data_IF_840585231478
#
_entry.id   IF_840585231478
#
_cell.length_a   1.000
_cell.length_b   1.000
_cell.length_c   1.000
_cell.angle_alpha   90.00
_cell.angle_beta   90.00
_cell.angle_gamma   90.00
#
_symmetry.space_group_name_H-M   'P 1'
#
loop_
_entity.id
_entity.type
_entity.pdbx_description
1 polymer ?
#
# COMPACT_ATOMS: atom_id res chain seq x y z
N UNK A 1 -37.45 3.38 -5.36
CA UNK A 1 -35.90 2.42 -5.60
C UNK A 1 -36.15 1.81 -6.76
N UNK A 2 -35.38 1.39 -7.77
CA UNK A 2 -35.44 0.34 -8.98
C UNK A 2 -36.01 -0.88 -7.85
N UNK A 3 -36.28 -2.06 -8.61
CA UNK A 3 -37.00 -2.69 -8.33
C UNK A 3 -35.57 -3.99 -8.19
N UNK A 4 -34.88 -4.62 -8.75
CA UNK A 4 -33.21 -4.76 -8.60
C UNK A 4 -32.55 -4.43 -6.89
N UNK A 5 -32.60 -3.03 -7.48
CA UNK A 5 -31.92 -2.65 -6.43
C UNK A 5 -32.38 -3.21 -4.89
N UNK A 6 -33.83 -3.17 -4.67
CA UNK A 6 -34.61 -3.96 -3.39
C UNK A 6 -34.48 -5.19 -3.37
N UNK A 7 -34.15 -6.38 -4.78
CA UNK A 7 -33.54 -7.41 -4.26
C UNK A 7 -32.60 -7.32 -4.18
N UNK A 8 -31.74 -6.98 -4.86
CA UNK A 8 -30.07 -7.07 -4.31
C UNK A 8 -29.85 -6.47 -2.58
N UNK A 9 -30.62 -5.43 -1.76
CA UNK A 9 -30.46 -5.18 -0.75
C UNK A 9 -31.28 -6.92 0.18
N UNK A 10 -32.03 -7.11 -0.11
CA UNK A 10 -33.02 -8.42 0.21
C UNK A 10 -32.09 -9.49 0.62
N UNK A 11 -31.41 -10.07 -0.71
CA UNK A 11 -29.90 -11.01 -1.11
C UNK A 11 -29.34 -10.69 0.24
N UNK A 12 -28.71 -9.48 0.26
CA UNK A 12 -27.73 -9.24 1.25
C UNK A 12 -27.61 -9.33 2.63
N UNK A 13 -29.33 -8.96 2.88
CA UNK A 13 -29.92 -8.84 4.26
C UNK A 13 -30.07 -10.70 4.57
N UNK A 14 -30.80 -11.74 3.72
CA UNK A 14 -30.20 -13.25 4.52
C UNK A 14 -29.21 -13.57 4.02
N UNK A 15 -28.34 -13.34 3.21
CA UNK A 15 -26.97 -13.80 3.30
C UNK A 15 -26.05 -13.98 4.52
N UNK A 16 -25.98 -15.07 4.92
CA UNK A 16 -25.02 -15.52 5.91
C UNK A 16 -23.81 -15.24 5.60
N UNK A 17 -23.11 -15.28 4.28
CA UNK A 17 -22.09 -14.65 4.24
C UNK A 17 -21.43 -13.34 4.35
N UNK A 18 -22.77 -12.35 3.87
CA UNK A 18 -22.46 -11.02 3.88
C UNK A 18 -22.39 -10.28 5.32
N UNK A 19 -22.93 -11.29 5.71
CA UNK A 19 -23.36 -11.04 7.43
C UNK A 19 -21.96 -11.08 8.34
N UNK A 20 -21.36 -12.16 8.09
CA UNK A 20 -20.33 -13.17 8.09
C UNK A 20 -19.15 -11.89 8.06
N UNK A 21 -18.97 -11.30 6.65
CA UNK A 21 -17.70 -10.54 6.81
C UNK A 21 -18.23 -9.21 7.24
N UNK A 22 -19.27 -8.83 7.23
CA UNK A 22 -19.80 -7.31 7.84
C UNK A 22 -19.09 -7.21 9.40
N UNK A 23 -19.95 -8.64 10.04
CA UNK A 23 -19.54 -8.54 11.61
C UNK A 23 -17.70 -8.64 12.06
N UNK A 24 -17.84 -9.89 11.32
CA UNK A 24 -15.92 -10.09 10.70
C UNK A 24 -15.30 -8.47 10.62
N UNK A 25 -15.50 -8.04 10.20
CA UNK A 25 -15.19 -6.25 9.87
C UNK A 25 -15.11 -5.57 11.23
N UNK A 26 -16.50 -5.19 11.46
CA UNK A 26 -16.88 -4.76 12.77
C UNK A 26 -15.97 -4.98 13.81
N UNK A 27 -16.02 -6.57 14.59
CA UNK A 27 -15.41 -6.87 15.52
C UNK A 27 -14.09 -6.62 14.98
N UNK A 28 -13.06 -6.84 14.18
CA UNK A 28 -12.00 -6.64 14.12
C UNK A 28 -11.36 -5.03 14.52
N UNK A 29 -12.42 -3.63 13.78
CA UNK A 29 -11.98 -2.87 14.22
C UNK A 29 -12.26 -2.19 15.75
N UNK A 30 -13.62 -3.15 16.47
CA UNK A 30 -13.93 -2.31 17.24
C UNK A 30 -13.02 -3.41 19.00
N UNK A 31 -12.44 -4.54 18.50
CA UNK A 31 -11.50 -4.83 19.52
C UNK A 31 -10.34 -3.66 19.32
N UNK A 32 -9.69 -3.48 17.96
CA UNK A 32 -8.27 -2.44 18.19
C UNK A 32 -8.79 -1.32 18.96
N UNK A 33 -10.07 -0.93 18.31
CA UNK A 33 -10.95 0.76 19.21
C UNK A 33 -10.45 0.32 20.72
N UNK A 34 -10.84 -0.59 21.56
CA UNK A 34 -10.72 -0.83 22.64
C UNK A 34 -9.14 -0.77 23.27
N UNK A 35 -8.53 -1.57 22.72
CA UNK A 35 -6.88 -1.69 22.56
C UNK A 35 -6.04 0.29 22.75
N UNK A 36 -6.72 0.82 21.58
CA UNK A 36 -6.31 2.33 21.39
C UNK A 36 -7.11 3.10 22.71
N UNK A 37 -8.37 2.60 23.19
CA UNK A 37 -8.85 3.37 24.04
C UNK A 37 -8.36 2.52 25.86
N UNK A 38 -7.40 1.55 25.80
CA UNK A 38 -6.73 1.34 27.06
C UNK A 38 -5.02 1.43 26.83
N UNK A 39 -4.74 2.57 25.98
CA UNK A 39 -3.29 3.33 25.66
C UNK A 39 -2.49 1.69 25.03
N UNK A 40 -2.96 0.21 25.12
CA UNK A 40 -1.93 -0.39 24.40
C UNK A 40 -1.59 -0.03 22.97
N UNK A 41 -2.09 0.69 22.24
CA UNK A 41 -1.46 1.56 21.34
C UNK A 41 -1.20 3.17 21.38
N UNK A 42 -0.08 3.17 21.81
CA UNK A 42 0.80 4.21 21.82
C UNK A 42 1.97 4.23 21.56
N UNK A 43 3.00 5.59 21.75
CA UNK A 43 4.42 5.15 21.48
C UNK A 43 5.33 4.35 22.43
N UNK A 44 4.87 4.73 23.93
CA UNK A 44 5.47 3.86 25.04
C UNK A 44 4.87 2.53 25.19
N UNK A 45 3.90 1.99 24.89
CA UNK A 45 3.91 0.85 24.80
C UNK A 45 3.71 -0.31 23.13
N UNK A 46 2.61 -0.45 22.40
CA UNK A 46 3.20 -0.63 21.04
C UNK A 46 2.39 0.26 19.83
N UNK A 47 3.43 0.97 19.78
CA UNK A 47 2.74 1.94 18.40
C UNK A 47 2.16 1.46 16.96
N UNK A 48 1.33 2.12 16.29
CA UNK A 48 0.67 2.08 15.40
C UNK A 48 -0.87 0.69 15.30
N UNK A 49 -0.25 -0.51 15.88
CA UNK A 49 -1.15 -1.45 15.95
C UNK A 49 -1.26 -2.40 17.15
N UNK A 50 -2.18 -2.79 17.70
CA UNK A 50 -1.77 -3.49 18.99
C UNK A 50 -1.17 -5.17 18.83
N UNK A 51 -0.90 -5.68 20.19
CA UNK A 51 -0.12 -6.91 19.47
C UNK A 51 -1.61 -7.63 19.11
N UNK A 52 -2.74 -7.97 19.54
CA UNK A 52 -3.75 -8.37 19.11
C UNK A 52 -3.72 -8.67 17.53
N UNK A 53 -3.74 -7.16 17.35
CA UNK A 53 -4.11 -6.93 15.62
C UNK A 53 -2.67 -7.34 14.78
N UNK A 54 -1.61 -6.85 15.50
CA UNK A 54 -0.44 -7.69 14.97
C UNK A 54 -0.49 -9.38 14.59
N UNK A 55 -1.33 -10.28 15.65
CA UNK A 55 -1.22 -11.48 15.40
C UNK A 55 -2.11 -12.07 14.88
N UNK A 56 -3.07 -11.71 15.01
CA UNK A 56 -4.61 -11.64 13.94
C UNK A 56 -4.14 -11.16 12.35
N UNK A 57 -3.52 -10.35 12.10
CA UNK A 57 -2.91 -10.21 10.90
C UNK A 57 -2.24 -11.28 10.08
N UNK A 58 -0.77 -11.58 10.76
CA UNK A 58 -0.18 -12.61 10.56
C UNK A 58 -0.75 -13.88 10.69
N UNK A 59 -1.23 -14.70 11.35
CA UNK A 59 -2.68 -15.58 11.27
C UNK A 59 -3.36 -15.68 9.86
N UNK A 60 -4.08 -14.55 9.94
CA UNK A 60 -4.91 -14.61 7.86
C UNK A 60 -3.81 -14.58 6.99
N UNK A 61 -2.41 -13.92 7.25
CA UNK A 61 -1.61 -14.13 6.22
C UNK A 61 -1.03 -15.44 6.17
N UNK A 62 -0.54 -16.04 7.12
CA UNK A 62 -0.24 -17.58 6.98
C UNK A 62 -1.24 -18.65 6.45
N UNK A 63 -2.82 -18.30 6.78
CA UNK A 63 -3.63 -18.70 6.77
C UNK A 63 -4.04 -18.51 4.70
N UNK A 64 -3.77 -17.23 4.44
CA UNK A 64 -4.00 -17.31 2.80
C UNK A 64 -2.73 -17.49 2.20
N UNK A 65 -2.02 -17.68 2.83
CA UNK A 65 -0.29 -17.87 2.07
C UNK A 65 -0.40 -19.80 1.84
N UNK A 66 -1.46 -20.78 2.86
CA UNK A 66 -1.71 -21.99 2.43
C UNK A 66 -2.64 -22.29 1.78
N UNK A 67 -3.44 -21.53 1.77
CA UNK A 67 -4.43 -21.83 0.68
C UNK A 67 -4.02 -21.39 -0.74
N UNK A 68 -3.36 -20.53 -0.99
CA UNK A 68 -2.20 -20.03 -2.57
C UNK A 68 -1.80 -21.21 -2.84
N UNK A 69 -1.13 -21.91 -1.57
CA UNK A 69 -0.07 -23.07 -2.18
C UNK A 69 -0.86 -24.54 -1.97
N UNK A 70 -1.93 -24.64 -2.01
CA UNK A 70 -3.29 -25.56 -1.61
C UNK A 70 -3.74 -25.24 -3.28
N UNK A 71 -3.94 -24.35 -4.24
CA UNK A 71 -4.73 -24.13 -5.10
C UNK A 71 -3.55 -23.87 -6.55
N UNK A 72 -4.38 -24.29 -7.91
CA UNK A 72 -3.98 -24.05 -8.97
C UNK A 72 -4.96 -23.53 -9.97
N UNK A 73 -4.78 -22.62 -10.78
CA UNK A 73 -5.33 -22.03 -11.91
C UNK A 73 -5.40 -23.12 -12.92
N UNK A 74 -6.48 -23.23 -13.48
CA UNK A 74 -6.79 -23.83 -14.81
C UNK A 74 -7.41 -23.13 -15.73
N UNK A 75 -6.74 -23.12 -17.00
CA UNK A 75 -7.25 -22.55 -18.30
C UNK A 75 -8.56 -22.97 -18.73
N UNK A 76 -9.58 -22.84 -18.82
CA UNK A 76 -10.97 -23.46 -19.20
C UNK A 76 -10.67 -23.76 -20.71
N UNK A 77 -10.03 -22.95 -21.44
CA UNK A 77 -10.19 -23.39 -22.78
C UNK A 77 -9.25 -24.45 -23.31
N UNK A 78 -7.61 -24.57 -22.31
CA UNK A 78 -6.88 -25.39 -22.97
C UNK A 78 -6.89 -26.62 -21.91
N UNK A 79 -7.22 -26.47 -20.56
CA UNK A 79 -7.13 -27.28 -19.61
C UNK A 79 -5.55 -27.40 -19.38
N UNK A 80 -5.30 -26.46 -19.11
CA UNK A 80 -3.72 -25.88 -19.29
C UNK A 80 -3.56 -25.32 -17.29
N UNK A 81 -2.64 -26.65 -15.92
CA UNK A 81 -2.67 -26.00 -15.33
C UNK A 81 -1.56 -25.14 -14.49
N UNK A 82 -1.54 -24.22 -13.78
CA UNK A 82 -0.13 -23.77 -13.01
C UNK A 82 -0.42 -23.17 -11.77
N UNK A 83 0.37 -23.54 -10.86
CA UNK A 83 0.41 -23.39 -9.41
C UNK A 83 -0.08 -21.74 -8.99
N UNK A 84 -1.08 -21.30 -8.43
CA UNK A 84 -1.46 -20.35 -7.80
C UNK A 84 -0.69 -19.27 -7.47
N UNK A 85 0.20 -20.07 -6.02
CA UNK A 85 0.94 -19.45 -5.72
C UNK A 85 2.47 -18.47 -6.61
N UNK A 86 2.74 -19.12 -7.93
CA UNK A 86 3.81 -18.75 -8.72
C UNK A 86 3.33 -17.42 -9.13
N UNK A 87 1.99 -17.60 -9.71
CA UNK A 87 1.17 -16.40 -10.27
C UNK A 87 1.14 -14.89 -9.75
N UNK A 88 0.99 -15.33 -8.03
CA UNK A 88 1.01 -14.36 -7.27
C UNK A 88 1.92 -13.64 -6.93
N UNK A 89 3.03 -14.66 -6.99
CA UNK A 89 4.52 -13.88 -6.29
C UNK A 89 5.73 -13.04 -7.51
N UNK A 90 4.73 -13.54 -8.85
CA UNK A 90 5.10 -12.98 -9.65
C UNK A 90 4.19 -11.74 -10.26
N UNK A 91 3.44 -11.20 -9.39
CA UNK A 91 3.12 -10.08 -9.53
C UNK A 91 2.80 -9.03 -8.75
N UNK A 92 2.41 -8.00 -8.63
CA UNK A 92 2.13 -6.73 -7.67
C UNK A 92 1.51 -7.25 -6.16
N UNK A 93 1.15 -8.44 -6.12
CA UNK A 93 0.88 -9.01 -4.88
C UNK A 93 2.12 -9.32 -4.04
N UNK A 94 3.04 -9.76 -4.40
CA UNK A 94 4.36 -9.79 -3.80
C UNK A 94 4.89 -8.33 -3.59
N UNK A 95 5.05 -7.72 -2.40
CA UNK A 95 5.64 -6.60 -1.79
C UNK A 95 6.27 -6.04 -2.75
N UNK A 96 7.69 -7.26 -2.70
CA UNK A 96 8.98 -6.50 -3.66
C UNK A 96 9.06 -5.93 -4.59
N UNK A 97 7.90 -6.56 -5.57
CA UNK A 97 7.45 -6.26 -6.72
C UNK A 97 6.67 -4.85 -6.71
N UNK A 98 5.68 -4.92 -5.78
CA UNK A 98 5.06 -3.94 -5.79
C UNK A 98 5.98 -2.30 -5.42
N UNK A 99 6.84 -2.62 -4.44
CA UNK A 99 7.87 -1.29 -4.16
C UNK A 99 8.63 -1.22 -5.55
N UNK A 100 9.46 -1.70 -6.06
CA UNK A 100 9.85 -1.71 -7.50
C UNK A 100 8.55 -0.44 -8.41
N UNK A 101 7.66 -0.57 -8.59
CA UNK A 101 6.70 -0.44 -9.43
C UNK A 101 6.77 0.69 -8.91
N UNK A 102 5.95 1.03 -7.63
CA UNK A 102 5.70 2.04 -6.83
C UNK A 102 7.08 3.63 -7.37
N UNK A 103 8.47 2.86 -7.02
CA UNK A 103 9.70 3.55 -6.92
C UNK A 103 9.89 4.02 -8.59
N UNK A 104 9.54 3.12 -9.55
CA UNK A 104 9.52 3.34 -10.97
C UNK A 104 8.64 4.51 -11.34
N UNK A 105 7.04 4.60 -10.85
CA UNK A 105 6.06 4.64 -11.37
C UNK A 105 6.33 6.78 -10.99
N UNK A 106 7.06 6.59 -9.55
CA UNK A 106 7.45 8.08 -8.66
C UNK A 106 8.77 8.45 -9.63
N UNK A 107 9.74 8.01 -10.19
CA UNK A 107 10.67 7.88 -11.07
C UNK A 107 10.32 8.81 -11.93
N UNK A 108 9.16 8.12 -12.85
CA UNK A 108 8.82 8.82 -13.72
C UNK A 108 8.08 9.99 -13.95
N UNK A 109 7.00 10.00 -12.53
CA UNK A 109 6.65 11.40 -12.04
C UNK A 109 7.49 12.57 -12.26
N UNK A 110 8.68 12.17 -11.26
CA UNK A 110 9.64 12.94 -11.03
C UNK A 110 10.28 13.99 -12.53
N UNK A 111 10.54 12.59 -13.64
CA UNK A 111 10.94 12.77 -14.80
C UNK A 111 10.08 13.98 -15.71
N UNK A 112 9.01 13.86 -15.54
CA UNK A 112 7.51 14.30 -16.19
C UNK A 112 7.37 15.89 -15.54
N UNK A 113 7.71 15.79 -14.49
CA UNK A 113 7.95 17.18 -13.18
C UNK A 113 9.19 18.20 -14.16
N UNK A 114 10.12 17.66 -14.30
CA UNK A 114 11.19 17.74 -14.45
C UNK A 114 11.42 18.67 -15.93
N UNK A 115 10.89 17.52 -17.25
CA UNK A 115 10.49 18.23 -18.34
C UNK A 115 9.42 19.15 -18.45
N UNK A 116 8.72 19.24 -17.62
CA UNK A 116 7.57 20.57 -17.45
C UNK A 116 8.30 21.98 -17.22
N UNK A 117 9.11 21.66 -15.97
CA UNK A 117 9.73 22.95 -15.12
C UNK A 117 9.02 22.96 -13.99
N UNK A 118 8.08 21.89 -13.66
CA UNK A 118 7.07 22.20 -12.43
C UNK A 118 8.01 22.08 -11.32
N UNK A 119 7.46 22.81 -10.07
CA UNK A 119 7.99 22.85 -8.30
C UNK A 119 7.48 21.66 -7.99
N UNK A 120 8.16 20.83 -7.03
CA UNK A 120 7.80 19.89 -6.05
C UNK A 120 7.58 20.80 -4.90
N UNK A 121 6.20 20.01 -3.91
CA UNK A 121 6.27 20.28 -2.75
C UNK A 121 5.97 18.87 -1.94
N UNK A 122 6.32 18.52 -1.23
CA UNK A 122 6.55 17.77 0.33
C UNK A 122 5.39 18.21 1.31
N UNK A 123 3.92 17.84 1.40
CA UNK A 123 2.94 18.26 2.05
C UNK A 123 2.94 17.49 3.47
N UNK A 124 2.43 17.66 4.54
CA UNK A 124 1.80 16.73 5.22
C UNK A 124 0.52 17.53 5.98
N UNK A 125 -0.03 16.70 6.14
CA UNK A 125 -1.61 17.15 6.37
C UNK A 125 -2.18 16.05 7.93
N UNK A 126 -2.38 16.49 8.43
CA UNK A 126 -2.33 16.31 10.24
C UNK A 126 -3.84 16.13 10.52
N UNK A 127 -4.42 15.26 11.69
CA UNK A 127 -5.90 15.56 12.02
C UNK A 127 -5.93 16.46 13.68
N UNK A 128 -7.08 17.03 13.86
CA UNK A 128 -7.26 18.01 15.07
C UNK A 128 -7.17 16.97 16.18
N UNK A 129 -6.56 17.51 17.38
CA UNK A 129 -6.01 16.89 18.68
C UNK A 129 -7.18 15.91 19.08
N UNK A 130 -8.30 16.65 18.89
CA UNK A 130 -9.93 15.80 18.96
C UNK A 130 -9.77 14.23 18.45
N UNK A 131 -9.25 14.46 17.33
CA UNK A 131 -8.53 12.58 16.71
C UNK A 131 -7.42 11.78 17.11
N UNK A 132 -6.82 12.10 18.37
CA UNK A 132 -5.58 12.04 18.91
C UNK A 132 -5.74 11.14 19.60
N UNK A 133 -5.50 10.20 20.20
CA UNK A 133 -6.24 9.31 21.21
C UNK A 133 -4.90 9.46 22.72
N UNK A 134 -3.64 9.68 22.39
CA UNK A 134 -3.00 10.49 22.83
C UNK A 134 -2.18 11.63 22.77
N UNK A 135 -1.36 12.22 23.87
CA UNK A 135 -0.80 13.19 23.66
C UNK A 135 0.61 13.03 24.67
N UNK A 136 1.65 13.71 24.44
CA UNK A 136 2.78 13.19 24.96
C UNK A 136 3.31 14.31 25.93
N UNK A 137 3.45 13.99 27.23
CA UNK A 137 3.73 14.92 28.20
C UNK A 137 5.21 14.36 29.12
N UNK A 138 6.33 15.50 29.32
CA UNK A 138 7.16 15.57 29.68
C UNK A 138 7.35 14.48 31.08
N UNK A 139 8.37 13.90 31.49
CA UNK A 139 8.31 13.47 32.67
C UNK A 139 10.02 12.95 32.86
N UNK A 140 10.64 13.82 33.41
CA UNK A 140 11.90 13.78 33.34
C UNK A 140 12.65 14.06 32.20
N UNK A 141 13.88 13.27 31.95
CA UNK A 141 14.14 13.28 30.40
C UNK A 141 13.58 12.59 29.26
N UNK A 142 12.26 11.94 29.71
CA UNK A 142 11.97 11.21 28.94
C UNK A 142 10.50 11.69 28.19
N UNK A 143 9.39 11.11 27.03
CA UNK A 143 8.29 11.66 27.09
C UNK A 143 7.66 10.47 27.11
N UNK A 144 6.65 10.34 27.83
CA UNK A 144 5.29 9.62 28.38
C UNK A 144 3.94 10.12 27.28
N UNK A 145 3.15 9.38 26.74
CA UNK A 145 1.89 9.26 26.60
C UNK A 145 0.74 8.77 27.68
N UNK A 146 -0.22 10.70 27.47
CA UNK A 146 -0.71 9.82 28.48
C UNK A 146 -2.30 10.43 27.51
N UNK A 147 -3.47 9.64 28.24
CA UNK A 147 -4.87 10.12 27.37
C UNK A 147 -4.61 11.76 26.86
N UNK A 148 -5.71 11.86 26.01
CA UNK A 148 -5.92 13.12 25.46
C UNK A 148 -7.47 13.60 26.19
N UNK A 149 -7.58 14.64 27.06
CA UNK A 149 -9.15 14.59 27.35
C UNK A 149 -9.87 15.21 26.09
N UNK A 150 -9.03 15.68 25.16
CA UNK A 150 -10.07 16.18 24.14
C UNK A 150 -10.32 15.34 23.10
N UNK A 151 -9.98 13.95 22.86
CA UNK A 151 -9.82 12.42 22.42
C UNK A 151 -11.56 11.85 23.12
N UNK A 152 -10.90 12.06 24.61
CA UNK A 152 -12.29 10.73 25.19
C UNK A 152 -13.46 11.38 25.17
N UNK A 153 -13.80 12.63 24.98
CA UNK A 153 -14.65 13.09 24.95
C UNK A 153 -15.77 12.64 23.75
N UNK A 154 -15.01 12.32 22.10
CA UNK A 154 -15.10 12.23 20.61
C UNK A 154 -15.10 10.63 20.66
N UNK A 155 -14.03 10.01 20.90
CA UNK A 155 -13.79 8.84 21.06
C UNK A 155 -13.58 7.84 19.20
N UNK A 156 -12.98 9.17 18.17
CA UNK A 156 -12.68 9.09 17.47
C UNK A 156 -11.76 7.87 16.59
N UNK A 157 -11.83 7.30 16.02
CA UNK A 157 -11.38 5.57 15.40
C UNK A 157 -10.08 6.17 14.26
N UNK A 158 -9.12 5.80 13.95
CA UNK A 158 -8.62 6.38 12.84
C UNK A 158 -9.17 6.00 11.59
N UNK A 159 -10.02 5.60 11.07
CA UNK A 159 -10.71 5.24 10.10
C UNK A 159 -11.81 6.57 10.34
N UNK A 160 -12.44 7.41 11.02
CA UNK A 160 -13.10 8.48 11.49
C UNK A 160 -11.67 9.76 10.71
N UNK A 161 -10.54 9.59 11.56
CA UNK A 161 -9.79 10.45 11.12
C UNK A 161 -8.92 10.84 9.58
N UNK A 162 -9.29 9.13 8.79
CA UNK A 162 -8.60 9.39 7.83
C UNK A 162 -10.10 9.26 7.03
N UNK A 163 -11.51 9.58 7.10
CA UNK A 163 -12.62 10.06 6.55
C UNK A 163 -12.65 12.09 6.89
N UNK A 164 -12.15 12.52 8.11
CA UNK A 164 -11.57 13.43 7.64
C UNK A 164 -10.61 14.54 7.15
N UNK A 165 -9.85 13.49 6.77
CA UNK A 165 -8.61 13.90 5.97
C UNK A 165 -9.32 13.68 4.32
N UNK A 166 -9.91 13.14 4.35
CA UNK A 166 -10.42 12.64 2.77
C UNK A 166 -11.55 14.00 2.72
N UNK A 167 -12.58 14.23 3.51
CA UNK A 167 -12.98 15.12 3.14
C UNK A 167 -12.02 16.66 3.07
N UNK A 168 -11.18 17.23 4.07
CA UNK A 168 -10.26 18.02 3.57
C UNK A 168 -9.89 18.20 2.18
N UNK A 169 -9.22 17.27 1.97
CA UNK A 169 -8.60 16.74 0.27
C UNK A 169 -9.85 16.96 -0.87
N UNK A 170 -11.38 16.45 -0.51
CA UNK A 170 -12.09 16.93 -1.22
C UNK A 170 -12.28 18.12 -1.64
N UNK A 171 -12.27 18.97 -0.55
CA UNK A 171 -12.55 20.60 -0.25
C UNK A 171 -11.15 21.12 -1.06
N UNK A 172 -10.19 20.70 -0.74
CA UNK A 172 -8.80 21.46 -1.42
C UNK A 172 -9.30 21.21 -2.91
N UNK A 173 -9.13 19.70 -3.55
CA UNK A 173 -9.54 19.71 -4.97
C UNK A 173 -10.91 20.43 -5.70
N UNK A 174 -11.90 20.44 -5.03
CA UNK A 174 -13.04 21.45 -5.18
C UNK A 174 -12.22 23.44 -5.91
N UNK A 175 -11.53 23.44 -4.49
CA UNK A 175 -11.29 24.91 -4.74
C UNK A 175 -9.78 25.10 -5.57
N UNK A 176 -8.97 23.82 -5.90
CA UNK A 176 -8.18 24.11 -6.74
C UNK A 176 -8.50 23.83 -8.49
N UNK A 177 -10.06 23.44 -8.03
CA UNK A 177 -10.15 23.28 -9.55
C UNK A 177 -11.58 24.82 -9.66
N UNK A 178 -11.84 25.42 -8.83
CA UNK A 178 -12.11 26.78 -8.92
C UNK A 178 -11.30 28.11 -8.96
N UNK A 179 -10.09 27.89 -8.66
CA UNK A 179 -9.12 28.58 -9.28
C UNK A 179 -8.09 28.12 -10.17
N UNK A 180 -8.44 27.38 -11.02
CA UNK A 180 -7.56 26.63 -11.92
C UNK A 180 -6.43 26.17 -11.86
N UNK A 181 -6.04 25.52 -10.78
CA UNK A 181 -4.57 25.47 -10.27
C UNK A 181 -4.38 23.63 -10.34
N UNK A 182 -3.55 23.16 -11.04
CA UNK A 182 -3.23 22.11 -11.59
C UNK A 182 -2.24 21.16 -10.94
N UNK A 183 -2.32 20.52 -10.03
CA UNK A 183 -1.41 19.48 -9.03
C UNK A 183 -1.61 18.39 -9.59
N UNK A 184 -0.77 17.50 -9.85
CA UNK A 184 -0.31 15.99 -9.51
C UNK A 184 0.78 15.49 -8.62
N UNK A 185 0.54 14.48 -8.53
CA UNK A 185 1.46 13.54 -7.82
C UNK A 185 1.12 12.36 -7.02
N UNK A 186 1.51 12.38 -5.73
CA UNK A 186 1.50 10.85 -4.88
C UNK A 186 0.68 11.46 -3.44
N UNK A 187 -0.22 10.55 -2.76
CA UNK A 187 -0.19 10.54 -1.10
C UNK A 187 0.12 9.03 -0.90
N UNK A 188 1.08 9.47 0.46
CA UNK A 188 0.69 8.41 1.55
C UNK A 188 0.32 8.47 2.72
N UNK A 189 -0.32 7.81 3.09
CA UNK A 189 -1.40 7.34 4.60
C UNK A 189 -0.10 6.37 4.99
N UNK A 190 0.38 7.46 6.72
CA UNK A 190 0.91 6.66 7.82
C UNK A 190 0.19 6.84 9.08
N UNK A 191 0.36 6.19 10.15
CA UNK A 191 -0.22 6.11 11.17
C UNK A 191 0.82 6.84 12.51
N UNK A 192 0.49 7.56 13.25
CA UNK A 192 1.09 8.30 14.49
C UNK A 192 0.69 7.09 15.30
N UNK A 193 1.89 7.11 16.66
CA UNK A 193 2.34 6.13 16.98
C UNK A 193 0.52 5.97 18.37
N UNK A 194 -0.31 6.85 18.26
CA UNK A 194 -1.27 6.60 18.40
C UNK A 194 -2.66 5.89 17.87
N UNK A 195 -1.95 5.23 16.51
CA UNK A 195 -2.67 4.93 15.36
C UNK A 195 -3.53 6.04 14.16
N UNK A 196 -3.69 7.26 14.88
CA UNK A 196 -4.26 8.01 14.34
C UNK A 196 -3.73 8.79 12.50
N UNK A 197 -4.13 9.00 11.64
CA UNK A 197 -3.80 8.83 10.23
C UNK A 197 -3.61 10.13 9.99
N UNK A 198 -1.90 9.99 9.26
CA UNK A 198 -1.40 11.56 8.71
C UNK A 198 -1.26 11.34 7.35
N UNK A 199 -1.21 12.35 6.22
CA UNK A 199 -1.08 12.09 4.84
C UNK A 199 0.32 13.21 4.67
N UNK A 200 1.12 12.55 3.51
CA UNK A 200 2.61 12.69 3.01
C UNK A 200 1.95 12.90 1.95
N UNK A 201 2.13 14.39 1.09
CA UNK A 201 1.97 13.76 -0.31
C UNK A 201 3.02 15.03 -0.93
N UNK A 202 3.59 14.32 -2.15
CA UNK A 202 4.63 14.70 -3.03
C UNK A 202 4.17 15.23 -4.26
N UNK A 203 3.67 16.61 -4.31
CA UNK A 203 2.91 17.55 -5.15
C UNK A 203 3.87 18.24 -6.46
N UNK A 204 3.44 18.25 -7.91
CA UNK A 204 3.82 18.65 -8.33
C UNK A 204 2.86 19.52 -8.90
N UNK A 205 3.37 20.86 -9.26
CA UNK A 205 2.44 22.18 -9.66
C UNK A 205 3.67 22.90 -10.83
N UNK A 206 2.81 24.14 -11.45
CA UNK A 206 3.70 24.97 -12.65
C UNK A 206 3.93 26.13 -11.30
N UNK A 207 5.38 26.86 -11.96
CA UNK A 207 5.74 27.71 -10.56
C UNK A 207 4.65 28.69 -10.20
N UNK A 208 4.26 29.21 -11.24
CA UNK A 208 3.16 30.62 -11.06
C UNK A 208 1.78 30.41 -9.75
N UNK A 209 1.42 29.05 -10.02
CA UNK A 209 0.01 28.33 -9.19
C UNK A 209 0.77 27.61 -7.79
N UNK A 210 2.40 27.37 -7.49
CA UNK A 210 2.47 27.04 -6.44
C UNK A 210 1.98 27.69 -4.88
N UNK A 211 2.20 29.34 -5.11
CA UNK A 211 1.55 30.14 -3.89
C UNK A 211 0.75 29.69 -3.44
N UNK A 212 -0.83 29.88 -4.78
CA UNK A 212 -2.03 29.52 -4.44
C UNK A 212 -2.51 28.58 -4.25
N UNK A 213 -1.46 27.15 -4.74
CA UNK A 213 -1.71 26.39 -3.71
C UNK A 213 -1.56 25.76 -2.69
N UNK A 214 -0.43 26.20 -2.20
CA UNK A 214 -0.36 26.05 -0.53
C UNK A 214 -1.15 26.75 -0.05
N UNK A 215 -1.77 28.12 -0.30
CA UNK A 215 -2.65 28.87 0.35
C UNK A 215 -3.98 28.46 0.39
N UNK A 216 -4.15 27.84 -0.63
CA UNK A 216 -5.56 26.98 -0.75
C UNK A 216 -5.51 25.13 0.33
N UNK A 217 -4.36 25.00 0.38
CA UNK A 217 -4.15 24.02 0.82
C UNK A 217 -4.21 24.14 2.62
N UNK A 218 -3.60 25.16 3.04
CA UNK A 218 -3.48 25.47 4.27
C UNK A 218 -4.77 26.17 4.92
N UNK A 219 -5.61 26.69 4.19
CA UNK A 219 -6.78 27.31 4.45
C UNK A 219 -7.52 26.48 4.78
N UNK A 220 -7.64 25.46 3.69
CA UNK A 220 -8.89 23.97 3.90
C UNK A 220 -8.50 23.54 5.28
N UNK A 221 -7.12 23.27 5.69
CA UNK A 221 -7.01 22.49 6.28
C UNK A 221 -6.88 22.53 7.97
N UNK A 222 -7.06 23.88 8.07
CA UNK A 222 -6.97 24.94 9.10
C UNK A 222 -8.31 25.01 9.75
N UNK A 223 -9.26 24.85 8.74
CA UNK A 223 -10.44 24.90 8.34
C UNK A 223 -12.00 24.82 9.85
N UNK A 224 -11.37 23.44 10.71
CA UNK A 224 -11.71 22.96 11.78
C UNK A 224 -10.59 22.87 13.11
N UNK A 225 -10.98 23.86 13.61
CA UNK A 225 -10.23 24.10 15.02
C UNK A 225 -9.06 24.75 14.79
N UNK A 226 -9.00 26.25 13.98
CA UNK A 226 -8.21 26.54 13.32
C UNK A 226 -7.29 27.55 14.86
N UNK A 227 -7.95 28.14 16.17
CA UNK A 227 -7.03 28.43 17.30
C UNK A 227 -6.89 27.59 18.04
N UNK A 228 -6.41 25.53 17.48
CA UNK A 228 -5.94 25.38 18.83
C UNK A 228 -4.59 25.19 18.95
N UNK A 229 -3.82 25.09 20.00
CA UNK A 229 -2.21 24.86 20.35
C UNK A 229 -1.66 24.15 19.59
N UNK A 230 -0.78 24.44 18.46
CA UNK A 230 -0.14 24.06 17.73
C UNK A 230 -0.34 23.62 16.00
N UNK A 231 -1.87 24.05 15.99
CA UNK A 231 -2.81 24.02 14.84
C UNK A 231 -2.15 24.43 13.29
N UNK A 232 -1.68 25.96 13.60
CA UNK A 232 -1.23 26.82 12.64
C UNK A 232 0.52 25.83 12.30
N UNK A 233 0.96 25.50 13.39
CA UNK A 233 2.30 24.75 13.42
C UNK A 233 2.23 23.22 12.39
N UNK A 234 1.50 22.70 13.05
CA UNK A 234 1.43 21.18 12.10
C UNK A 234 0.06 20.93 11.64
N UNK A 235 -0.87 21.57 11.25
CA UNK A 235 -1.87 21.00 10.77
C UNK A 235 -1.73 20.89 8.73
N UNK A 236 -0.66 21.71 8.77
CA UNK A 236 -0.27 21.91 7.36
C UNK A 236 1.31 22.14 8.04
N UNK A 237 1.95 21.41 6.63
CA UNK A 237 2.87 21.52 6.57
C UNK A 237 3.60 21.64 5.37
N UNK A 238 4.35 22.51 4.69
CA UNK A 238 4.90 22.27 3.16
C UNK A 238 5.89 22.41 3.08
N UNK A 239 7.19 21.70 2.38
CA UNK A 239 8.15 21.69 2.42
C UNK A 239 8.78 22.10 0.84
N UNK A 240 9.26 22.72 0.26
CA UNK A 240 9.80 22.85 -1.21
C UNK A 240 10.92 21.48 -1.35
N UNK A 241 10.65 21.35 -2.36
CA UNK A 241 11.37 20.15 -3.10
C UNK A 241 12.10 20.46 -4.43
N UNK A 242 13.83 20.36 -3.80
CA UNK A 242 15.06 20.90 -5.17
C UNK A 242 14.31 19.72 -5.88
N UNK A 243 14.84 20.35 -7.56
CA UNK A 243 15.38 18.93 -8.72
C UNK A 243 15.95 17.96 -7.45
N UNK A 244 15.68 16.65 -8.19
CA UNK A 244 16.38 15.35 -8.13
C UNK A 244 16.22 14.99 -6.84
N UNK A 245 15.52 15.00 -5.65
CA UNK A 245 15.47 14.77 -4.64
C UNK A 245 13.96 14.02 -4.34
N UNK A 246 12.94 14.58 -4.69
CA UNK A 246 11.73 14.31 -4.63
C UNK A 246 11.91 12.57 -4.40
N UNK A 247 12.08 11.76 -5.52
CA UNK A 247 12.13 10.34 -5.44
C UNK A 247 12.32 9.89 -4.02
N UNK A 248 13.38 10.22 -3.60
CA UNK A 248 14.32 9.82 -2.00
C UNK A 248 13.70 10.49 -1.29
N UNK A 249 13.18 11.29 -1.42
CA UNK A 249 11.76 11.55 -0.09
C UNK A 249 11.28 10.80 0.13
N UNK A 250 10.35 10.44 -0.79
CA UNK A 250 9.00 9.92 -0.73
C UNK A 250 9.62 8.00 -0.71
N UNK A 251 10.82 7.61 -0.70
CA UNK A 251 11.34 6.28 -0.55
C UNK A 251 11.23 5.75 0.52
N UNK A 252 11.52 6.85 1.42
CA UNK A 252 11.73 6.39 2.98
C UNK A 252 9.97 5.71 3.21
N UNK A 253 9.30 6.32 2.91
CA UNK A 253 7.61 6.64 3.32
C UNK A 253 7.13 5.07 2.09
N UNK A 254 7.72 4.82 1.19
CA UNK A 254 7.63 3.58 0.27
C UNK A 254 8.10 2.03 1.05
N UNK A 255 9.46 2.19 1.48
CA UNK A 255 10.48 1.25 2.32
C UNK A 255 9.55 1.03 4.35
N UNK A 256 8.91 2.16 4.83
CA UNK A 256 8.19 2.02 6.23
C UNK A 256 6.88 1.40 5.96
N UNK A 257 6.11 1.67 4.52
CA UNK A 257 4.73 1.00 4.20
C UNK A 257 4.54 -0.23 3.83
N UNK A 258 5.29 -1.10 3.12
CA UNK A 258 5.41 -1.94 2.32
C UNK A 258 6.09 -3.45 3.13
N UNK A 259 6.86 -3.53 3.02
CA UNK A 259 8.04 -4.57 3.77
C UNK A 259 8.62 -4.78 4.53
N UNK A 260 9.35 -3.21 4.90
CA UNK A 260 10.77 -2.81 5.30
C UNK A 260 11.99 -3.13 5.17
N UNK A 261 11.75 -3.21 3.47
CA UNK A 261 13.19 -3.52 2.98
C UNK A 261 14.29 -2.59 2.74
N UNK A 262 15.50 -2.86 3.30
CA UNK A 262 16.72 -2.10 3.36
C UNK A 262 16.75 -0.95 4.88
N UNK A 263 15.94 -1.91 5.52
CA UNK A 263 15.82 -1.11 7.06
C UNK A 263 16.09 -2.26 8.13
N UNK A 264 17.07 -3.62 7.73
CA UNK A 264 17.67 -4.46 8.29
C UNK A 264 18.95 -3.67 9.78
N UNK A 265 18.65 -4.00 10.75
CA UNK A 265 19.57 -3.30 11.89
C UNK A 265 19.44 -1.92 11.80
N UNK A 266 18.01 -1.32 11.24
CA UNK A 266 18.22 0.77 11.40
C UNK A 266 17.01 0.86 12.75
N UNK A 267 17.35 1.46 13.35
CA UNK A 267 16.20 1.73 14.12
C UNK A 267 14.86 3.10 14.30
N UNK A 268 13.89 3.25 14.56
CA UNK A 268 12.89 4.56 14.19
C UNK A 268 13.19 5.24 15.52
N UNK A 269 13.91 6.21 15.39
CA UNK A 269 14.23 7.59 15.68
C UNK A 269 13.03 7.81 16.78
N UNK A 270 11.67 7.72 16.62
CA UNK A 270 10.86 8.32 17.39
C UNK A 270 10.62 7.47 18.38
N UNK A 271 10.31 6.18 18.20
CA UNK A 271 10.44 5.27 19.07
C UNK A 271 11.13 4.62 19.45
N UNK A 272 12.33 4.21 18.97
CA UNK A 272 13.26 3.25 19.16
C UNK A 272 13.52 1.96 19.18
N UNK A 273 12.42 1.59 18.14
CA UNK A 273 12.13 0.07 17.52
C UNK A 273 12.58 -0.75 15.94
N UNK A 274 13.28 -1.16 16.07
CA UNK A 274 13.57 -2.08 14.78
C UNK A 274 12.84 -1.62 13.54
N UNK A 275 13.09 -1.03 12.57
CA UNK A 275 12.10 -0.55 11.32
C UNK A 275 11.09 -1.73 10.96
N UNK A 276 11.77 -2.71 10.58
CA UNK A 276 10.89 -3.98 10.25
C UNK A 276 9.87 -4.73 11.21
N UNK A 277 10.15 -4.36 12.81
CA UNK A 277 8.89 -4.57 13.11
C UNK A 277 7.73 -3.49 13.38
N UNK A 278 8.20 -2.29 12.99
CA UNK A 278 7.48 -1.11 12.96
C UNK A 278 6.74 -1.01 11.57
N UNK A 279 7.43 -1.34 10.08
CA UNK A 279 6.72 -1.67 9.13
C UNK A 279 5.91 -3.10 9.09
N UNK A 280 5.85 -3.80 10.16
CA UNK A 280 4.80 -4.85 10.09
C UNK A 280 3.60 -4.03 11.22
N UNK A 281 3.63 -3.39 11.93
CA UNK A 281 2.88 -2.92 12.61
C UNK A 281 1.72 -1.65 11.89
N UNK A 282 2.60 -1.35 10.94
CA UNK A 282 2.28 -0.16 9.85
C UNK A 282 1.43 -0.66 9.06
N UNK A 283 2.10 -2.34 8.73
CA UNK A 283 0.86 -2.80 7.42
C UNK A 283 -0.60 -3.29 8.30
N UNK A 284 0.21 -3.97 10.08
CA UNK A 284 -1.32 -4.40 10.47
C UNK A 284 -2.38 -2.93 10.59
N UNK A 285 -1.76 -2.11 10.95
CA UNK A 285 -2.94 -1.00 11.22
C UNK A 285 -3.60 -0.81 9.68
N UNK A 286 -2.85 -0.46 8.76
CA UNK A 286 -3.33 -0.25 7.14
C UNK A 286 -4.66 -1.66 6.70
N UNK A 287 -4.33 -2.77 6.93
CA UNK A 287 -4.97 -4.06 7.13
C UNK A 287 -6.25 -3.71 8.24
N UNK A 288 -6.14 -3.77 9.36
CA UNK A 288 -7.31 -3.61 9.80
C UNK A 288 -8.53 -2.74 10.45
N UNK A 289 -7.35 -1.42 9.89
CA UNK A 289 -8.63 -0.20 9.47
C UNK A 289 -9.00 -0.31 7.69
N UNK A 290 -8.86 -0.77 7.01
CA UNK A 290 -8.76 -0.61 5.71
C UNK A 290 -8.77 0.58 5.26
N UNK A 291 -7.43 1.14 5.62
CA UNK A 291 -6.62 2.42 4.67
C UNK A 291 -5.38 2.02 3.72
N UNK A 292 -6.14 2.65 2.32
CA UNK A 292 -5.11 2.64 1.40
C UNK A 292 -4.26 3.23 1.38
N UNK A 293 -3.25 2.68 1.96
CA UNK A 293 -2.07 3.81 2.27
C UNK A 293 -1.56 4.76 0.49
N UNK A 294 -1.44 4.24 -0.51
CA UNK A 294 -1.15 5.16 -1.54
C UNK A 294 -1.87 5.21 -2.65
N UNK A 295 -1.81 6.69 -2.85
CA UNK A 295 -2.74 6.66 -3.85
C UNK A 295 -2.39 7.98 -5.19
N UNK A 296 -2.53 7.91 -5.93
CA UNK A 296 -2.09 8.85 -7.54
C UNK A 296 -3.14 10.13 -7.75
N UNK A 297 -2.73 11.52 -7.78
CA UNK A 297 -3.35 12.37 -8.21
C UNK A 297 -3.43 12.98 -9.92
N UNK A 298 -4.31 13.17 -10.05
CA UNK A 298 -4.34 13.45 -11.24
C UNK A 298 -3.14 12.85 -12.73
N UNK A 299 -3.12 11.80 -12.23
CA UNK A 299 -2.18 11.11 -13.49
C UNK A 299 -3.00 10.17 -14.39
N UNK A 300 -2.47 9.85 -15.09
CA UNK A 300 -3.18 8.52 -16.10
C UNK A 300 -3.32 7.08 -15.58
N UNK A 301 -4.51 6.38 -15.77
CA UNK A 301 -4.98 5.49 -15.36
C UNK A 301 -3.95 3.88 -14.84
N UNK A 302 -3.56 3.92 -14.24
CA UNK A 302 -2.82 2.56 -13.74
C UNK A 302 -3.72 1.00 -14.11
N UNK A 303 -5.09 1.10 -14.59
CA UNK A 303 -5.46 0.34 -15.50
C UNK A 303 -5.05 0.29 -16.62
N UNK A 304 -5.00 1.07 -17.49
CA UNK A 304 -5.17 1.30 -19.07
C UNK A 304 -2.96 0.98 -19.39
N UNK A 305 -2.04 1.54 -18.21
CA UNK A 305 -0.74 0.72 -17.84
C UNK A 305 -0.72 -0.41 -17.46
N UNK A 306 -1.94 -1.42 -16.81
CA UNK A 306 -2.04 -2.46 -16.82
C UNK A 306 -2.22 -3.07 -17.86
N UNK A 307 -3.10 -3.05 -18.51
CA UNK A 307 -4.03 -3.59 -19.65
C UNK A 307 -3.08 -3.28 -21.39
N UNK A 308 -2.47 -2.84 -21.21
CA UNK A 308 -1.30 -2.65 -22.13
C UNK A 308 -0.28 -3.40 -22.02
N UNK A 309 0.23 -3.65 -20.69
CA UNK A 309 1.13 -4.92 -21.06
C UNK A 309 0.89 -6.08 -20.57
N UNK A 310 -0.43 -6.04 -21.07
CA UNK A 310 -0.93 -7.89 -20.98
C UNK A 310 -0.75 -8.12 -22.77
N UNK A 311 -0.35 -7.05 -23.81
CA UNK A 311 -0.54 -7.07 -25.02
C UNK A 311 1.04 -6.75 -25.72
N UNK A 312 1.97 -7.59 -24.50
CA UNK A 312 3.48 -7.62 -24.55
C UNK A 312 3.46 -8.25 -26.33
N UNK A 313 4.69 -7.36 -26.74
CA UNK A 313 4.99 -7.16 -28.23
C UNK A 313 3.89 -7.63 -29.24
N UNK A 314 3.06 -7.30 -29.06
CA UNK A 314 2.12 -6.87 -30.02
C UNK A 314 1.74 -5.49 -30.69
N UNK A 315 1.80 -4.87 -31.70
CA UNK A 315 1.53 -3.72 -32.05
C UNK A 315 -0.15 -3.52 -31.97
N UNK A 316 -0.13 -2.23 -31.53
CA UNK A 316 -1.74 -1.85 -31.97
C UNK A 316 -2.10 -0.21 -32.59
N UNK A 317 -0.76 -0.43 -33.52
CA UNK A 317 -1.01 0.60 -33.93
C UNK A 317 -2.03 0.84 -35.60
N UNK A 318 -1.80 -0.50 -36.44
CA UNK A 318 -2.96 -0.44 -37.19
C UNK A 318 -4.26 -0.57 -36.71
N UNK A 319 -4.85 -1.15 -35.25
CA UNK A 319 -5.59 -0.66 -34.74
C UNK A 319 -6.48 0.33 -34.08
N UNK A 320 -5.44 1.52 -33.36
CA UNK A 320 -5.37 2.41 -32.34
C UNK A 320 -5.09 3.03 -32.91
N UNK A 321 -4.28 3.23 -33.68
CA UNK A 321 -3.27 4.40 -34.57
C UNK A 321 -2.26 4.82 -33.71
N UNK A 322 -1.01 5.38 -34.18
CA UNK A 322 0.29 5.25 -33.53
C UNK A 322 0.66 5.91 -32.06
N UNK A 323 -0.34 7.05 -32.16
CA UNK A 323 -0.14 7.56 -30.37
C UNK A 323 -0.55 6.72 -29.49
N UNK A 324 -1.48 5.42 -29.87
CA UNK A 324 -1.98 4.88 -29.09
C UNK A 324 -1.00 3.45 -28.93
N UNK A 325 -0.45 2.97 -29.98
CA UNK A 325 1.05 2.43 -29.47
C UNK A 325 2.14 3.14 -28.80
N UNK A 326 2.21 4.27 -28.48
CA UNK A 326 3.05 4.57 -28.01
C UNK A 326 2.85 4.54 -26.35
N UNK A 327 1.85 4.85 -26.10
CA UNK A 327 0.57 4.45 -25.09
C UNK A 327 1.01 3.51 -24.46
N UNK A 328 0.90 2.20 -25.31
CA UNK A 328 0.74 0.48 -25.03
C UNK A 328 2.91 0.16 -24.94
N UNK A 329 3.19 0.57 -25.94
CA UNK A 329 5.29 0.75 -26.05
C UNK A 329 5.51 1.26 -24.42
N UNK A 330 5.11 2.37 -24.13
CA UNK A 330 5.81 2.75 -22.70
C UNK A 330 5.26 2.14 -21.95
N UNK A 331 4.01 1.50 -21.75
CA UNK A 331 3.76 0.58 -20.33
C UNK A 331 4.50 -0.62 -20.59
N UNK A 332 4.60 -1.29 -21.70
CA UNK A 332 5.48 -2.15 -21.90
C UNK A 332 7.11 -2.81 -21.39
N UNK A 333 7.51 -1.48 -21.69
CA UNK A 333 8.89 -1.28 -21.50
C UNK A 333 8.90 -0.57 -20.08
N UNK A 334 8.00 -0.45 -19.56
CA UNK A 334 8.38 0.07 -18.09
C UNK A 334 8.70 1.76 -17.68
N UNK A 335 8.65 2.71 -18.42
CA UNK A 335 8.57 4.16 -19.01
C UNK A 335 7.45 4.61 -18.56
N UNK A 336 7.13 5.28 -17.07
CA UNK A 336 6.26 5.46 -16.36
C UNK A 336 5.90 7.08 -16.78
N UNK A 337 7.45 7.73 -17.79
CA UNK A 337 7.28 9.28 -17.64
C UNK A 337 6.79 9.26 -19.47
N UNK A 338 6.79 8.52 -20.31
CA UNK A 338 6.46 8.41 -21.90
C UNK A 338 5.30 7.88 -21.80
N UNK A 339 4.89 7.10 -20.53
CA UNK A 339 3.55 6.69 -20.63
C UNK A 339 2.31 7.92 -20.36
N UNK A 340 2.64 8.82 -19.42
CA UNK A 340 2.18 9.79 -18.99
C UNK A 340 2.04 10.93 -20.20
N UNK A 341 3.22 11.08 -21.09
CA UNK A 341 3.63 11.96 -22.11
C UNK A 341 2.44 11.68 -23.02
N UNK A 342 2.70 10.18 -23.27
CA UNK A 342 1.56 9.67 -24.15
C UNK A 342 0.10 8.99 -24.40
N UNK A 343 -0.56 9.49 -23.05
CA UNK A 343 -1.93 9.98 -22.19
C UNK A 343 -2.24 11.76 -22.21
N UNK A 344 -1.10 12.54 -23.13
CA UNK A 344 -1.59 13.77 -23.03
C UNK A 344 -0.99 14.80 -21.73
N UNK A 345 -0.39 14.06 -20.70
CA UNK A 345 0.72 14.46 -19.47
C UNK A 345 -0.25 14.54 -18.47
N UNK A 346 0.38 14.82 -17.63
CA UNK A 346 -0.45 15.25 -16.47
C UNK A 346 -1.59 16.20 -16.41
N UNK A 347 -3.02 16.07 -15.06
CA UNK A 347 -3.88 17.17 -15.04
C UNK A 347 -4.90 16.71 -16.67
N UNK A 348 -4.43 15.83 -17.46
CA UNK A 348 -5.52 15.72 -18.72
C UNK A 348 -7.06 14.81 -18.49
N UNK A 349 -7.77 15.58 -18.99
CA UNK A 349 -9.20 15.31 -18.77
C UNK A 349 -9.44 13.67 -19.10
N UNK A 350 -10.31 13.48 -18.27
CA UNK A 350 -10.53 11.38 -18.33
C UNK A 350 -11.14 11.25 -20.30
N UNK A 351 -11.66 12.81 -20.63
CA UNK A 351 -12.29 12.34 -22.19
C UNK A 351 -11.32 13.07 -23.23
N UNK A 352 -10.36 13.23 -22.90
CA UNK A 352 -8.88 13.47 -23.40
C UNK A 352 -7.83 12.93 -23.75
N UNK A 353 -7.73 12.08 -22.42
CA UNK A 353 -6.68 10.89 -22.49
C UNK A 353 -6.79 9.67 -23.90
N UNK A 354 -5.41 9.42 -24.12
CA UNK A 354 -5.32 8.77 -25.80
C UNK A 354 -6.13 7.33 -25.63
N UNK A 355 -5.71 6.45 -24.56
CA UNK A 355 -6.35 5.17 -24.19
C UNK A 355 -7.24 5.52 -22.71
N UNK A 356 -8.32 4.53 -23.00
CA UNK A 356 -9.27 4.18 -21.98
C UNK A 356 -9.51 2.30 -21.74
N UNK A 357 -10.08 2.30 -20.50
CA UNK A 357 -10.24 0.90 -20.44
C UNK A 357 -11.64 0.72 -20.80
N UNK A 358 -11.99 0.26 -21.65
CA UNK A 358 -12.95 -0.79 -22.00
C UNK A 358 -13.80 -1.87 -20.97
N UNK A 359 -15.12 -1.48 -20.69
CA UNK A 359 -15.84 -2.46 -19.17
C UNK A 359 -16.89 -2.98 -20.56
N UNK A 360 -17.36 -4.13 -20.37
CA UNK A 360 -18.43 -4.88 -20.59
C UNK A 360 -19.50 -5.35 -19.03
N UNK A 361 -20.62 -5.49 -19.04
CA UNK A 361 -21.48 -5.96 -18.53
C UNK A 361 -21.19 -7.27 -18.67
N UNK A 362 -20.92 -7.91 -17.23
CA UNK A 362 -21.08 -9.12 -17.27
C UNK A 362 -22.01 -10.46 -17.56
N UNK A 363 -22.17 -11.45 -18.39
CA UNK A 363 -23.28 -12.03 -18.64
C UNK A 363 -24.02 -12.16 -17.62
N UNK A 364 -22.91 -12.92 -16.28
CA UNK A 364 -23.89 -13.24 -14.80
C UNK A 364 -23.43 -11.94 -14.03
N UNK A 365 -24.82 -12.29 -13.05
CA UNK A 365 -25.01 -11.29 -12.05
C UNK A 365 -23.73 -11.84 -11.06
N UNK A 366 -24.00 -10.76 -9.89
CA UNK A 366 -23.50 -11.33 -8.78
C UNK A 366 -24.09 -11.99 -7.96
N UNK A 367 -23.60 -12.76 -6.59
CA UNK A 367 -24.32 -13.36 -5.54
C UNK A 367 -25.44 -12.51 -5.14
N UNK A 368 -25.49 -11.33 -5.57
CA UNK A 368 -26.71 -10.50 -5.06
C UNK A 368 -27.58 -9.93 -6.39
N UNK A 369 -28.06 -10.60 -7.42
CA UNK A 369 -28.61 -10.68 -8.92
C UNK A 369 -28.09 -8.63 -9.15
N UNK A 370 -26.94 -8.41 -8.95
CA UNK A 370 -26.22 -6.66 -9.35
C UNK A 370 -25.61 -7.31 -10.78
N UNK A 371 -25.87 -6.74 -11.55
CA UNK A 371 -24.82 -6.34 -12.93
C UNK A 371 -23.35 -6.06 -12.40
N UNK A 372 -22.64 -6.41 -13.07
CA UNK A 372 -21.15 -6.18 -12.74
C UNK A 372 -20.53 -5.81 -14.04
N UNK A 373 -19.42 -4.56 -14.07
CA UNK A 373 -18.94 -4.26 -15.29
C UNK A 373 -17.59 -4.94 -15.18
N UNK A 374 -17.02 -5.77 -15.94
CA UNK A 374 -15.62 -6.25 -16.41
C UNK A 374 -14.71 -5.74 -17.35
N UNK A 375 -13.44 -5.84 -16.97
CA UNK A 375 -12.49 -4.91 -17.87
C UNK A 375 -12.47 -5.83 -18.82
N UNK A 376 -12.37 -5.45 -20.37
CA UNK A 376 -12.54 -6.48 -21.08
C UNK A 376 -11.02 -6.16 -22.02
N UNK A 377 -11.24 -5.19 -22.15
CA UNK A 377 -9.95 -4.62 -23.36
C UNK A 377 -9.52 -2.88 -23.02
N UNK A 378 -8.77 -2.67 -23.94
CA UNK A 378 -8.42 -1.05 -24.26
C UNK A 378 -9.37 -0.31 -24.93
N UNK A 379 -9.76 0.98 -25.68
CA UNK A 379 -9.99 1.62 -26.59
C UNK A 379 -9.35 3.08 -26.36
N UNK A 380 -9.36 3.60 -27.78
CA UNK A 380 -8.83 5.14 -28.10
C UNK A 380 -9.86 5.72 -28.21
N UNK A 381 -10.03 6.51 -27.08
CA UNK A 381 -10.97 7.50 -26.50
C UNK A 381 -11.00 8.80 -27.50
N UNK A 382 -10.26 9.12 -27.86
CA UNK A 382 -9.76 10.45 -29.06
C UNK A 382 -10.24 10.26 -30.99
N UNK A 383 -9.78 8.09 -30.56
CA UNK A 383 -10.52 7.59 -32.14
C UNK A 383 -11.40 6.74 -31.82
N UNK A 384 -13.01 7.22 -31.86
CA UNK A 384 -14.21 6.21 -31.59
C UNK A 384 -14.89 5.37 -32.84
N UNK A 385 -13.99 5.81 -34.02
CA UNK A 385 -14.24 4.40 -35.20
C UNK A 385 -13.37 3.24 -34.85
N UNK A 386 -12.21 3.86 -34.27
CA UNK A 386 -11.54 2.43 -33.68
C UNK A 386 -12.02 1.39 -33.34
N UNK A 387 -11.76 -0.19 -34.05
CA UNK A 387 -12.19 -0.94 -32.91
C UNK A 387 -11.39 -1.51 -31.65
N UNK A 388 -12.04 -1.88 -30.37
CA UNK A 388 -11.48 -1.87 -28.80
C UNK A 388 -10.92 -2.59 -29.22
N UNK A 389 -9.64 -2.81 -28.48
CA UNK A 389 -8.37 -4.11 -28.64
C UNK A 389 -8.81 -4.62 -27.31
N UNK A 390 -9.20 -6.55 -27.19
CA UNK A 390 -9.42 -7.41 -26.05
C UNK A 390 -8.31 -7.62 -25.75
N UNK A 391 -8.43 -7.51 -23.94
CA UNK A 391 -6.99 -7.84 -23.71
C UNK A 391 -6.81 -9.13 -22.51
N UNK A 392 -8.22 -9.60 -22.78
CA UNK A 392 -8.73 -10.68 -21.47
C UNK A 392 -9.46 -11.68 -22.17
N UNK A 393 -8.78 -12.47 -23.34
CA UNK A 393 -9.49 -13.26 -23.90
C UNK A 393 -9.82 -15.00 -23.55
N UNK A 394 -8.90 -15.40 -22.14
CA UNK A 394 -8.99 -16.54 -21.52
C UNK A 394 -9.94 -16.86 -20.05
N UNK A 395 -10.54 -17.28 -19.63
CA UNK A 395 -11.12 -17.74 -18.99
C UNK A 395 -10.24 -18.38 -17.65
N UNK A 396 -10.52 -18.45 -16.45
CA UNK A 396 -9.72 -18.79 -15.37
C UNK A 396 -10.41 -19.79 -14.36
N UNK A 397 -10.22 -20.57 -14.17
CA UNK A 397 -11.05 -21.27 -12.65
C UNK A 397 -9.84 -21.64 -11.65
N UNK A 398 -10.25 -21.66 -10.61
CA UNK A 398 -9.34 -22.25 -9.19
C UNK A 398 -9.72 -23.68 -9.18
N UNK A 399 -8.81 -24.84 -8.64
CA UNK A 399 -8.78 -25.73 -7.91
C UNK A 399 -8.00 -25.93 -7.24
N UNK A 400 -8.38 -26.82 -6.69
CA UNK A 400 -7.29 -27.57 -5.39
C UNK A 400 -6.24 -28.57 -6.15
N UNK A 401 -5.14 -28.00 -5.71
CA UNK A 401 -4.09 -29.59 -5.88
C UNK A 401 -4.44 -30.42 -5.43
N UNK A 402 -4.57 -31.81 -6.73
CA UNK A 402 -4.48 -32.76 -6.60
C UNK A 402 -3.46 -33.30 -5.38
N UNK A 403 -3.50 -33.92 -4.37
CA UNK A 403 -2.56 -34.84 -3.69
C UNK A 403 -1.75 -35.21 -4.66
N UNK A 404 -0.42 -34.97 -4.79
CA UNK A 404 0.79 -36.31 -5.92
C UNK A 404 -0.05 -37.76 -5.24
N UNK A 405 -0.57 -38.63 -5.72
CA UNK A 405 -0.56 -39.66 -5.27
C UNK A 405 0.90 -40.43 -5.05
N UNK A 406 0.94 -40.84 -4.10
CA UNK A 406 2.24 -41.44 -3.33
C UNK A 406 2.43 -43.16 -4.23
N UNK A 407 1.66 -42.99 -5.34
CA UNK A 407 1.24 -44.37 -6.63
C UNK A 407 2.25 -43.80 -7.71
N UNK A 408 2.94 -42.95 -8.14
CA UNK A 408 3.97 -42.64 -8.86
C UNK A 408 5.53 -42.69 -8.44
N UNK A 409 5.72 -43.12 -7.37
CA UNK A 409 7.20 -43.36 -6.99
C UNK A 409 7.21 -44.79 -6.38
N UNK A 410 6.42 -45.50 -6.37
CA UNK A 410 6.15 -46.90 -6.10
C UNK A 410 6.80 -47.77 -7.18
N UNK A 411 6.88 -48.08 -7.92
CA UNK A 411 7.45 -48.47 -9.39
C UNK A 411 9.17 -48.41 -9.43
N UNK A 412 9.71 -48.45 -8.60
CA UNK A 412 11.24 -49.22 -8.88
C UNK A 412 11.54 -49.80 -7.37
N UNK A 413 11.56 -51.42 -7.67
CA UNK A 413 12.05 -52.81 -7.19
C UNK A 413 12.16 -52.45 -5.11
N UNK A 414 11.28 -53.32 -4.60
CA UNK A 414 11.48 -54.34 -3.86
C UNK A 414 12.66 -54.51 -2.85
N UNK A 415 12.10 -55.21 -1.64
CA UNK A 415 12.84 -55.58 -0.20
C UNK A 415 12.99 -55.18 0.59
N UNK A 416 12.48 -55.36 1.89
CA UNK A 416 12.91 -54.73 3.22
C UNK A 416 11.78 -54.70 4.37
N UNK A 417 11.10 -55.30 4.56
CA UNK A 417 9.93 -55.75 5.47
C UNK A 417 10.58 -54.88 6.90
N UNK A 418 9.56 -54.11 7.70
CA UNK A 418 10.22 -53.27 8.70
C UNK A 418 10.75 -54.03 9.63
N UNK A 419 11.65 -53.49 11.02
CA UNK A 419 11.92 -53.47 12.74
C UNK A 419 10.74 -52.38 13.43
N UNK A 420 10.45 -52.93 14.12
CA UNK A 420 9.71 -52.21 15.11
C UNK A 420 11.21 -52.99 16.51
N UNK A 421 11.38 -51.81 17.20
CA UNK A 421 11.13 -52.30 18.72
C UNK A 421 10.88 -51.10 19.26
N UNK A 422 9.71 -51.64 20.36
CA UNK A 422 9.05 -51.00 21.28
C UNK A 422 10.04 -50.74 22.14
N UNK A 423 9.92 -50.06 22.99
CA UNK A 423 9.42 -49.39 24.93
C UNK A 423 10.39 -49.62 25.20
N UNK A 424 11.28 -49.07 26.34
CA UNK A 424 11.53 -48.87 27.87
C UNK A 424 11.30 -47.46 28.41
N UNK A 425 10.32 -47.21 29.31
CA UNK A 425 10.19 -45.93 30.22
C UNK A 425 11.05 -46.33 31.10
N UNK A 426 11.67 -45.71 32.01
CA UNK A 426 11.67 -44.90 33.14
C UNK A 426 12.74 -44.31 34.23
N UNK A 427 12.25 -42.70 34.64
CA UNK A 427 12.74 -41.91 35.53
C UNK A 427 14.13 -42.31 36.45
N UNK A 428 14.64 -41.10 36.95
CA UNK A 428 15.39 -40.41 38.38
C UNK A 428 16.71 -39.83 37.66
N UNK A 429 17.32 -38.72 38.08
CA UNK A 429 16.73 -38.09 39.16
C UNK A 429 17.76 -37.06 39.70
N UNK A 430 17.49 -35.67 39.91
CA UNK A 430 18.56 -34.90 40.80
C UNK A 430 20.10 -34.65 40.50
N UNK A 431 20.70 -33.47 40.80
CA UNK A 431 21.69 -32.57 41.53
C UNK A 431 23.00 -32.64 40.42
N UNK A 432 23.57 -31.55 40.13
CA UNK A 432 23.85 -30.33 40.62
C UNK A 432 25.09 -29.36 39.83
N UNK A 433 25.47 -28.31 40.70
CA UNK A 433 26.09 -27.73 40.55
C UNK A 433 26.54 -26.83 39.00
N UNK A 434 26.63 -25.49 39.48
CA UNK A 434 27.57 -24.03 39.77
C UNK A 434 28.38 -24.28 38.79
N UNK A 435 28.84 -23.34 38.22
CA UNK A 435 30.27 -22.36 38.79
C UNK A 435 29.57 -20.65 37.88
N UNK A 436 29.96 -19.49 38.67
CA UNK A 436 30.48 -18.25 38.56
C UNK A 436 31.33 -17.86 37.76
N UNK A 437 31.59 -16.96 36.92
CA UNK A 437 32.48 -16.08 36.65
C UNK A 437 31.95 -14.75 36.03
N UNK A 438 32.37 -13.56 36.96
CA UNK A 438 32.54 -12.32 36.86
C UNK A 438 33.45 -11.68 36.53
N UNK A 439 33.69 -10.22 35.71
CA UNK A 439 34.64 -9.33 35.88
C UNK A 439 34.59 -8.75 34.30
N UNK A 440 34.29 -7.61 34.46
CA UNK A 440 34.50 -6.08 34.88
C UNK A 440 35.85 -5.64 33.49
N UNK A 441 36.03 -4.28 33.10
CA UNK A 441 35.49 -3.37 33.53
C UNK A 441 35.78 -1.88 32.25
N UNK A 442 34.72 -0.92 32.33
CA UNK A 442 35.61 0.86 32.39
C UNK A 442 36.19 0.96 30.67
N UNK A 443 35.78 1.63 30.07
CA UNK A 443 36.24 2.46 29.04
C UNK A 443 35.68 3.38 28.38
N UNK A 444 35.94 4.52 29.08
CA UNK A 444 35.19 6.05 29.05
C UNK A 444 36.19 6.57 27.11
N UNK A 445 34.99 7.75 26.12
CA UNK A 445 35.46 7.88 25.26
C UNK A 445 34.70 8.90 25.23
N UNK A 446 34.87 10.40 24.95
CA UNK A 446 34.28 11.93 24.78
C UNK A 446 34.22 11.28 23.21
N UNK A 447 32.78 12.91 22.79
CA UNK A 447 32.91 13.20 21.61
C UNK A 447 33.68 13.67 20.06
N UNK A 448 32.43 14.03 19.24
CA UNK A 448 33.02 13.87 18.39
C UNK A 448 32.63 13.09 16.93
N UNK A 449 31.75 12.15 16.74
CA UNK A 449 31.67 12.76 15.03
C UNK A 449 30.85 13.08 14.24
N UNK A 450 31.56 13.64 13.29
CA UNK A 450 30.81 14.43 12.15
C UNK A 450 30.53 13.37 11.14
N UNK A 451 29.66 13.64 10.36
CA UNK A 451 28.43 13.11 9.42
C UNK A 451 29.28 12.48 8.65
N UNK A 452 29.80 11.22 7.96
CA UNK A 452 30.10 10.87 6.72
C UNK A 452 28.78 10.49 6.08
N UNK A 453 28.55 11.50 4.78
CA UNK A 453 27.78 11.03 3.73
C UNK A 453 27.64 9.67 3.43
N UNK A 454 26.98 8.55 3.40
CA UNK A 454 26.88 7.40 2.79
C UNK A 454 26.15 7.68 2.02
N UNK A 455 26.55 7.46 0.41
CA UNK A 455 25.76 8.13 -0.67
C UNK A 455 25.02 6.77 -0.86
N UNK A 456 23.57 6.47 -0.34
CA UNK A 456 22.64 5.56 -0.82
C UNK A 456 22.20 5.25 -2.27
N UNK A 457 22.92 6.64 -2.88
CA UNK A 457 22.34 7.32 -4.27
C UNK A 457 23.39 6.03 -5.14
N UNK A 458 24.42 5.99 -5.03
CA UNK A 458 25.52 4.83 -6.15
C UNK A 458 25.33 3.23 -5.51
N UNK A 459 24.74 2.75 -4.40
CA UNK A 459 24.88 1.42 -4.21
C UNK A 459 23.19 1.16 -5.10
N UNK A 460 22.50 1.98 -5.44
CA UNK A 460 21.26 1.97 -5.92
C UNK A 460 21.87 1.89 -7.84
N UNK A 461 22.64 2.36 -8.68
CA UNK A 461 22.84 2.64 -9.68
C UNK A 461 24.16 1.20 -9.88
N UNK A 462 24.37 0.54 -9.08
CA UNK A 462 25.64 -0.56 -9.35
C UNK A 462 25.11 -1.54 -9.51
N UNK A 463 23.72 -1.90 -9.35
CA UNK A 463 22.65 -3.09 -9.36
C UNK A 463 21.84 -2.94 -10.54
N UNK A 464 21.50 -2.27 -11.32
CA UNK A 464 20.43 -1.89 -12.21
C UNK A 464 21.16 -3.03 -13.37
N UNK A 465 22.40 -2.00 -13.91
CA UNK A 465 23.43 -3.01 -14.79
C UNK A 465 23.85 -4.41 -14.86
N UNK A 466 22.93 -4.98 -13.49
CA UNK A 466 23.58 -6.24 -13.77
C UNK A 466 22.22 -7.59 -13.79
N UNK A 467 21.51 -7.05 -14.10
CA UNK A 467 19.52 -7.30 -14.54
C UNK A 467 19.25 -7.46 -15.99
N UNK A 468 19.94 -6.82 -16.53
CA UNK A 468 19.77 -7.24 -18.32
C UNK A 468 20.32 -8.17 -18.92
N UNK A 469 20.93 -8.86 -17.83
CA UNK A 469 21.46 -10.21 -19.03
C UNK A 469 20.53 -11.62 -17.92
N UNK A 470 19.57 -11.75 -18.34
CA UNK A 470 18.63 -12.80 -17.86
C UNK A 470 17.45 -13.17 -18.35
#
# INVERSE_FOLDING_TARGET
MPLRKVYAAVARLISRDYWRHKLKSHRTKWLESLMIAAMEVCQNNQPYASQQAIRAVKSQRLANLRYLQAMQIEDIDSGERFDLIDKVMASISNPEIRRMELMAQMAGIEKVAMERKDIGMFVTLTCPSKYHPTKLRQRGKNKIAVINHKWKNEVFTPKDGQRYLVKVWSRIRAAFADNEVNVYGVRVVEPHHDATPHWHLLLFTDKTSRAKAIEIMRQKALADEPDEKGAQQHRFTCKHMNKGGAVGYIAKYIAKNIDGYALDGDVDFETGKPLTEMAAAVTTWASTWRIPQFHFYNLPSKGVYRECRRLRSLSVADKLGEIAEQVRKAADEGDFAAYIQAQGGPCNPRNQQTLRIAYQINDQLNAYDEEVQKVVGIYAQLNPAAEMIKTRCRKYRLIKKVPASEDEELLKSAIGAPRSSGNNCRNGGWNGGLDRGYLGENGSFDEEFGFKKCNLHDRIKMRISSIHHS
#
